data_IF_343384498256
#
_entry.id   IF_343384498256
#
_cell.length_a   1.000
_cell.length_b   1.000
_cell.length_c   1.000
_cell.angle_alpha   90.00
_cell.angle_beta   90.00
_cell.angle_gamma   90.00
#
_symmetry.space_group_name_H-M   'P 1'
#
loop_
_entity.id
_entity.type
_entity.pdbx_description
1 polymer ?
#
# COMPACT_ATOMS: atom_id res chain seq x y z
N UNK A 1 6.69 18.58 5.75
CA UNK A 1 6.27 16.96 5.37
C UNK A 1 5.54 16.78 4.21
N UNK A 2 5.56 15.86 3.86
CA UNK A 2 4.81 15.58 2.14
C UNK A 2 3.87 13.84 2.49
N UNK A 3 2.69 14.50 2.02
CA UNK A 3 2.14 12.88 1.63
C UNK A 3 1.91 12.66 -0.03
N UNK A 4 1.72 11.88 -0.17
CA UNK A 4 1.13 11.26 -1.78
C UNK A 4 -0.18 9.73 -1.33
N UNK A 5 -1.20 10.34 -1.48
CA UNK A 5 -1.92 9.57 -2.01
C UNK A 5 -1.91 8.39 -2.99
N UNK A 6 -2.43 7.37 -3.34
CA UNK A 6 -2.07 6.64 -4.41
C UNK A 6 -3.33 5.59 -4.44
N UNK A 7 -3.36 5.05 -5.64
CA UNK A 7 -4.08 4.34 -6.06
C UNK A 7 -3.50 3.20 -6.76
N UNK A 8 -2.97 1.91 -6.18
CA UNK A 8 -2.71 0.86 -6.96
C UNK A 8 -3.77 0.02 -7.66
N UNK A 9 -3.24 -0.23 -9.26
CA UNK A 9 -4.02 -1.05 -10.04
C UNK A 9 -3.28 -2.66 -10.32
N UNK A 10 -4.36 -4.26 -10.55
CA UNK A 10 -3.70 -4.64 -11.29
C UNK A 10 -3.70 -5.77 -10.02
N UNK A 11 -3.04 -7.06 -10.30
CA UNK A 11 -2.91 -8.13 -9.64
C UNK A 11 -2.30 -7.97 -8.14
N UNK A 12 -2.66 -7.11 -7.07
CA UNK A 12 -2.01 -6.71 -6.09
C UNK A 12 -3.09 -6.98 -4.81
N UNK A 13 -4.37 -7.51 -5.05
CA UNK A 13 -4.72 -8.34 -4.04
C UNK A 13 -4.68 -9.65 -3.70
N UNK A 14 -4.48 -10.32 -2.51
CA UNK A 14 -4.41 -12.12 -2.49
C UNK A 14 -2.85 -12.14 -2.71
N UNK A 15 -2.01 -11.31 -3.24
CA UNK A 15 -0.74 -11.61 -3.25
C UNK A 15 0.72 -10.90 -2.05
N UNK A 16 0.25 -11.00 -0.96
CA UNK A 16 0.83 -9.90 0.10
C UNK A 16 1.33 -9.07 -0.36
N UNK A 17 0.18 -8.06 -0.73
CA UNK A 17 0.96 -6.65 -1.29
C UNK A 17 0.97 -5.91 -0.15
N UNK A 18 -0.19 -6.27 0.40
CA UNK A 18 0.02 -5.41 2.03
C UNK A 18 1.48 -5.09 2.90
N UNK A 19 1.60 -6.54 3.65
CA UNK A 19 2.48 -6.93 3.82
C UNK A 19 4.09 -6.39 3.59
N UNK A 20 4.14 -6.45 2.19
CA UNK A 20 5.17 -5.65 1.76
C UNK A 20 5.33 -4.38 1.51
N UNK A 21 4.83 -3.63 1.27
CA UNK A 21 4.15 -2.22 1.95
C UNK A 21 4.62 -2.24 3.09
N UNK A 22 3.95 -2.30 3.93
CA UNK A 22 3.99 -2.25 5.03
C UNK A 22 6.17 -2.38 5.61
N UNK A 23 6.63 -3.74 5.40
CA UNK A 23 7.85 -3.68 5.00
C UNK A 23 8.78 -2.85 4.53
N UNK A 24 8.54 -2.06 3.73
CA UNK A 24 9.35 -1.36 3.06
C UNK A 24 9.11 0.27 3.51
N UNK A 25 7.79 0.14 3.89
CA UNK A 25 7.76 1.51 4.59
C UNK A 25 8.31 1.60 6.26
N UNK A 26 8.77 0.18 6.64
CA UNK A 26 9.23 0.83 8.08
C UNK A 26 10.79 1.13 8.12
N UNK A 27 10.80 0.12 6.76
CA UNK A 27 12.92 0.37 6.62
C UNK A 27 12.93 1.66 5.56
N UNK A 28 12.16 2.44 5.21
CA UNK A 28 11.94 3.66 4.45
C UNK A 28 12.23 4.97 5.66
N UNK A 29 11.19 4.68 7.10
CA UNK A 29 10.82 5.15 7.85
C UNK A 29 9.70 6.49 7.48
N UNK A 30 8.86 5.57 6.73
CA UNK A 30 7.43 6.37 5.94
C UNK A 30 6.61 6.00 6.77
N UNK A 31 5.68 6.79 7.03
CA UNK A 31 4.53 6.58 8.25
C UNK A 31 3.37 6.76 7.25
N UNK A 32 1.89 6.08 7.33
CA UNK A 32 0.73 5.91 6.51
C UNK A 32 -0.21 4.59 6.96
N UNK A 33 -0.56 4.16 5.75
CA UNK A 33 -1.61 3.32 5.89
C UNK A 33 -1.57 2.49 4.33
N UNK A 34 -1.91 1.33 4.45
CA UNK A 34 -2.20 0.85 2.82
C UNK A 34 -3.53 -0.39 3.19
N UNK A 35 -4.24 -0.24 2.23
CA UNK A 35 -5.84 -0.83 2.50
C UNK A 35 -5.77 -1.25 1.20
N UNK A 36 -6.87 -2.59 1.36
CA UNK A 36 -7.71 -3.08 -0.32
C UNK A 36 -8.80 -2.58 -0.26
N UNK A 37 -9.11 -2.04 -1.40
CA UNK A 37 -10.80 -1.42 -1.86
C UNK A 37 -11.49 -2.58 -2.30
N UNK A 38 -12.70 -2.72 -2.81
CA UNK A 38 -13.49 -3.32 -3.25
C UNK A 38 -13.46 -3.31 -4.13
N UNK A 39 -13.10 -2.29 -5.70
CA UNK A 39 -12.49 -2.60 -6.74
C UNK A 39 -11.43 -3.56 -7.07
N UNK A 40 -10.86 -4.00 -6.33
CA UNK A 40 -9.45 -4.62 -6.30
C UNK A 40 -8.36 -4.05 -6.72
N UNK A 41 -8.53 -2.83 -6.26
CA UNK A 41 -7.81 -2.01 -6.09
C UNK A 41 -6.67 -1.82 -4.74
N UNK A 42 -5.43 -1.25 -4.46
CA UNK A 42 -5.19 -1.05 -3.09
C UNK A 42 -4.70 0.58 -3.15
N UNK A 43 -5.07 1.51 -1.58
CA UNK A 43 -4.40 2.70 -1.48
C UNK A 43 -3.53 2.46 -0.27
#
# INVERSE_FOLDING_TARGET
MIAYILTIYGKVQGVFYRDFVQENAKKLHITGWVKNETDGSVS
#
